data_IF_500892476699
#
_entry.id   IF_500892476699
#
_cell.length_a   1.000
_cell.length_b   1.000
_cell.length_c   1.000
_cell.angle_alpha   90.00
_cell.angle_beta   90.00
_cell.angle_gamma   90.00
#
_symmetry.space_group_name_H-M   'P 1'
#
loop_
_entity.id
_entity.type
_entity.pdbx_description
1 polymer ?
#
# COMPACT_ATOMS: atom_id res chain seq x y z
N UNK A 1 10.72 12.92 16.28
CA UNK A 1 10.68 11.66 15.51
C UNK A 1 9.97 12.28 14.43
N UNK A 2 9.83 12.26 13.27
CA UNK A 2 9.89 12.61 12.18
C UNK A 2 8.01 12.42 11.49
N UNK A 3 7.28 13.55 11.53
CA UNK A 3 6.12 13.48 11.49
C UNK A 3 5.45 11.96 10.65
N UNK A 4 6.00 11.96 9.67
CA UNK A 4 5.83 10.94 8.61
C UNK A 4 5.73 9.28 9.01
N UNK A 5 6.67 9.05 9.82
CA UNK A 5 6.89 7.62 10.41
C UNK A 5 6.01 7.41 12.02
N UNK A 6 5.70 8.92 12.65
CA UNK A 6 4.99 8.63 13.45
C UNK A 6 2.78 8.22 12.94
N UNK A 7 2.93 9.17 11.67
CA UNK A 7 1.79 8.54 10.75
C UNK A 7 1.62 7.02 10.36
N UNK A 8 2.44 6.81 9.91
CA UNK A 8 3.13 5.92 8.72
C UNK A 8 2.49 4.66 9.94
N UNK A 9 3.52 4.38 11.25
CA UNK A 9 3.27 3.67 12.27
C UNK A 9 2.32 3.10 13.18
N UNK A 10 1.78 4.29 13.19
CA UNK A 10 0.18 4.82 13.88
C UNK A 10 -0.70 3.63 12.92
N UNK A 11 -1.08 4.00 11.55
CA UNK A 11 -1.76 3.50 10.38
C UNK A 11 -1.19 2.06 10.31
N UNK A 12 -0.07 1.71 10.31
CA UNK A 12 0.11 0.07 9.95
C UNK A 12 0.25 -0.41 11.11
N UNK A 13 0.61 -0.45 12.28
CA UNK A 13 -0.40 -0.84 13.61
C UNK A 13 -1.64 -0.66 13.78
N UNK A 14 -2.65 0.02 13.12
CA UNK A 14 -3.72 0.34 13.27
C UNK A 14 -4.11 -1.03 12.09
N UNK A 15 -3.96 -0.82 11.08
CA UNK A 15 -4.19 -2.43 10.11
C UNK A 15 -4.16 -3.82 10.19
N UNK A 16 -3.38 -4.00 11.21
CA UNK A 16 -3.01 -5.19 11.99
C UNK A 16 -3.97 -5.15 13.43
N UNK A 17 -4.71 -3.80 13.56
CA UNK A 17 -5.75 -4.85 14.90
C UNK A 17 -6.82 -5.31 14.65
N UNK A 18 -6.99 -6.30 15.53
CA UNK A 18 -8.64 -6.97 15.27
C UNK A 18 -9.86 -6.27 15.07
N UNK A 19 -10.66 -6.47 13.85
CA UNK A 19 -11.64 -5.62 13.46
C UNK A 19 -11.15 -4.69 13.18
N UNK A 20 -10.29 -4.06 12.84
CA UNK A 20 -9.90 -2.85 12.39
C UNK A 20 -10.70 -1.64 11.27
N UNK A 21 -10.91 -2.18 10.64
CA UNK A 21 -12.28 -2.10 9.57
C UNK A 21 -13.75 -0.94 10.50
N UNK A 22 -14.13 -2.38 11.35
CA UNK A 22 -14.93 -1.75 12.25
C UNK A 22 -14.66 -0.44 13.75
N UNK A 23 -13.23 -1.07 14.04
CA UNK A 23 -12.61 0.17 15.30
C UNK A 23 -12.47 1.38 14.06
N UNK A 24 -12.12 1.74 13.05
CA UNK A 24 -12.10 3.14 12.56
C UNK A 24 -13.29 3.75 12.46
N UNK A 25 -14.32 3.41 12.65
CA UNK A 25 -14.95 4.10 12.79
C UNK A 25 -16.04 4.45 14.38
N UNK A 26 -15.08 3.54 14.99
CA UNK A 26 -15.89 3.30 16.73
C UNK A 26 -14.69 4.67 17.50
N UNK A 27 -15.12 5.06 18.66
CA UNK A 27 -14.47 5.59 19.74
C UNK A 27 -13.98 4.56 20.19
N UNK A 28 -12.34 5.11 20.91
CA UNK A 28 -11.92 5.65 20.41
C UNK A 28 -10.48 5.77 19.18
N UNK A 29 -11.08 4.79 18.69
CA UNK A 29 -9.99 3.93 17.57
C UNK A 29 -9.90 4.87 16.41
N UNK A 30 -11.09 5.53 15.79
CA UNK A 30 -11.30 6.89 15.29
C UNK A 30 -10.19 8.08 15.33
N UNK A 31 -9.88 8.37 16.79
CA UNK A 31 -9.18 9.38 16.96
C UNK A 31 -7.40 8.54 16.34
N UNK A 32 -7.01 7.32 16.94
CA UNK A 32 -6.07 6.98 16.49
C UNK A 32 -5.54 7.33 15.43
N UNK A 33 -6.93 6.21 14.64
CA UNK A 33 -6.81 6.64 12.95
C UNK A 33 -6.38 7.73 12.45
N UNK A 34 -7.30 8.99 12.76
CA UNK A 34 -7.03 10.22 12.32
C UNK A 34 -5.83 11.28 12.83
N UNK A 35 -5.20 10.56 13.63
CA UNK A 35 -4.30 11.30 14.13
C UNK A 35 -2.82 10.48 13.13
N UNK A 36 -2.84 9.14 12.81
CA UNK A 36 -2.16 9.02 11.49
C UNK A 36 -2.22 9.36 10.16
N UNK A 37 -3.53 9.81 10.03
CA UNK A 37 -3.83 10.50 8.79
C UNK A 37 -3.38 12.28 8.67
N UNK A 38 -3.77 12.61 9.52
CA UNK A 38 -3.04 14.20 10.01
C UNK A 38 -1.92 14.38 9.94
N UNK A 39 -0.40 13.21 10.87
CA UNK A 39 0.73 13.12 11.28
C UNK A 39 0.90 13.41 9.80
N UNK A 40 0.60 12.17 8.78
CA UNK A 40 1.04 12.33 7.46
C UNK A 40 0.83 13.19 6.76
N UNK A 41 -0.43 14.15 6.59
CA UNK A 41 -0.80 15.49 5.54
C UNK A 41 -0.15 16.60 6.17
N UNK A 42 0.54 16.51 7.91
CA UNK A 42 1.11 17.40 7.97
C UNK A 42 2.50 17.74 7.84
N UNK A 43 2.75 16.47 7.70
CA UNK A 43 4.53 16.16 7.26
C UNK A 43 4.41 16.22 5.50
N UNK A 44 3.30 16.16 4.76
CA UNK A 44 3.66 16.39 3.38
C UNK A 44 3.37 17.85 3.16
N UNK A 45 3.00 18.25 3.84
CA UNK A 45 2.27 20.21 3.92
C UNK A 45 3.35 20.85 3.92
N UNK A 46 4.48 19.72 5.46
CA UNK A 46 5.57 20.47 5.28
C UNK A 46 6.47 20.48 4.48
N UNK A 47 6.49 19.29 3.49
CA UNK A 47 7.91 19.51 2.54
C UNK A 47 7.25 20.45 1.14
N UNK A 48 6.08 20.63 1.16
CA UNK A 48 5.62 21.50 -0.21
C UNK A 48 5.71 22.88 0.31
N UNK A 49 5.56 23.06 1.61
CA UNK A 49 6.24 24.10 1.89
C UNK A 49 7.19 24.57 1.88
N UNK A 50 8.28 23.86 2.03
CA UNK A 50 9.78 24.09 2.07
C UNK A 50 10.11 24.20 0.60
N UNK A 51 9.12 23.86 -0.38
CA UNK A 51 9.65 23.97 -1.70
C UNK A 51 8.89 25.50 -2.39
N UNK A 52 7.72 25.79 -1.56
CA UNK A 52 7.23 27.10 -1.84
C UNK A 52 8.61 28.36 -1.23
N UNK A 53 8.93 28.08 -0.10
CA UNK A 53 10.08 28.99 0.58
C UNK A 53 11.18 29.19 -0.06
N UNK A 54 12.07 28.25 -1.48
CA UNK A 54 13.13 27.70 -1.53
C UNK A 54 12.78 28.70 -2.82
N UNK A 55 11.90 28.63 -3.25
CA UNK A 55 11.65 29.26 -4.97
C UNK A 55 11.37 30.79 -4.62
N UNK A 56 11.20 30.75 -3.32
CA UNK A 56 11.00 32.53 -3.27
C UNK A 56 11.46 33.60 -2.67
N UNK A 57 12.91 32.93 -2.17
CA UNK A 57 14.43 33.30 -1.48
C UNK A 57 15.55 32.54 -1.71
N UNK A 58 16.17 32.39 -2.45
CA UNK A 58 17.52 31.62 -3.01
C UNK A 58 18.67 31.77 -2.14
N UNK A 59 18.48 32.87 -1.07
CA UNK A 59 19.43 33.16 -0.66
C UNK A 59 18.80 32.92 0.81
N UNK A 60 17.30 32.30 1.52
CA UNK A 60 16.97 32.79 2.50
C UNK A 60 17.82 31.18 3.51
N UNK A 61 18.59 31.48 3.81
CA UNK A 61 19.29 30.27 5.01
C UNK A 61 18.21 30.10 6.14
N UNK A 62 17.21 29.22 6.26
CA UNK A 62 15.80 28.88 6.83
C UNK A 62 16.00 28.14 7.40
N UNK A 63 16.50 27.50 9.19
CA UNK A 63 16.81 26.41 9.21
C UNK A 63 16.25 24.96 9.38
N UNK A 64 17.45 24.52 9.38
CA UNK A 64 17.54 22.25 9.35
C UNK A 64 16.44 21.76 8.42
N UNK A 65 14.89 21.86 7.84
CA UNK A 65 14.61 20.90 6.76
C UNK A 65 14.35 21.55 5.48
N UNK A 66 14.87 22.90 4.80
CA UNK A 66 14.49 23.84 4.06
C UNK A 66 14.85 23.58 2.37
N UNK A 67 16.16 22.19 2.70
CA UNK A 67 16.81 22.19 0.76
C UNK A 67 16.26 20.97 0.29
N UNK A 68 15.04 20.29 0.79
CA UNK A 68 14.91 19.31 -0.17
C UNK A 68 14.07 19.69 -0.87
N UNK A 69 14.38 19.02 -2.46
CA UNK A 69 13.33 19.21 -3.66
C UNK A 69 12.57 18.55 -3.57
N UNK A 70 11.21 18.63 -3.52
CA UNK A 70 10.16 17.92 -4.17
C UNK A 70 9.90 17.35 -5.22
N UNK A 71 9.76 16.17 -5.13
CA UNK A 71 10.02 14.96 -5.80
C UNK A 71 8.28 14.41 -6.81
N UNK A 72 7.75 14.57 -7.70
CA UNK A 72 6.44 13.98 -7.95
C UNK A 72 6.57 12.65 -7.86
N UNK A 73 5.94 11.48 -8.01
CA UNK A 73 5.71 10.41 -8.24
C UNK A 73 6.49 9.69 -9.50
N UNK A 74 6.81 11.18 -10.63
CA UNK A 74 7.32 10.48 -11.70
C UNK A 74 6.30 9.46 -12.84
N UNK A 75 7.08 9.59 -14.26
CA UNK A 75 6.77 8.70 -15.08
C UNK A 75 5.93 9.11 -15.35
N UNK A 76 4.67 10.23 -15.36
CA UNK A 76 3.40 10.47 -15.60
C UNK A 76 2.19 9.72 -14.33
N UNK A 77 2.74 9.57 -12.90
CA UNK A 77 1.80 8.79 -12.37
C UNK A 77 1.35 9.94 -11.52
N UNK A 78 1.80 11.41 -11.73
CA UNK A 78 1.34 12.09 -11.21
C UNK A 78 -0.43 12.62 -12.00
N UNK A 79 0.10 12.39 -12.96
CA UNK A 79 -1.29 12.53 -13.95
C UNK A 79 -2.47 11.72 -13.80
N UNK A 80 -2.02 10.24 -13.30
CA UNK A 80 -3.37 9.17 -13.19
C UNK A 80 -3.57 9.57 -11.82
N UNK A 81 -2.48 10.36 -10.78
CA UNK A 81 -2.88 10.13 -9.28
C UNK A 81 -4.21 11.14 -9.39
N UNK A 82 -3.87 12.44 -10.20
CA UNK A 82 -4.67 13.63 -10.31
C UNK A 82 -6.10 13.19 -11.24
N UNK A 83 -6.17 12.44 -12.43
CA UNK A 83 -7.16 11.89 -13.02
C UNK A 83 -7.96 11.27 -12.23
N UNK A 84 -7.40 9.82 -11.53
CA UNK A 84 -8.21 9.86 -10.41
C UNK A 84 -8.66 10.65 -9.39
N UNK A 85 -8.21 11.24 -8.60
CA UNK A 85 -8.47 12.15 -7.64
C UNK A 85 -9.71 13.32 -8.51
N UNK A 86 -9.88 13.59 -9.07
CA UNK A 86 -11.15 14.28 -10.07
C UNK A 86 -11.97 13.10 -10.00
N UNK A 87 -11.98 12.43 -10.40
CA UNK A 87 -12.95 10.83 -10.95
C UNK A 87 -13.46 10.91 -9.62
N UNK A 88 -13.18 10.26 -8.08
CA UNK A 88 -13.28 10.74 -6.75
C UNK A 88 -14.45 11.86 -6.32
N UNK A 89 -13.29 13.01 -6.51
CA UNK A 89 -14.51 14.10 -6.13
C UNK A 89 -15.37 14.74 -6.77
N UNK A 90 -15.72 14.27 -7.98
CA UNK A 90 -16.82 14.16 -8.91
C UNK A 90 -17.80 13.07 -8.51
N UNK A 91 -17.14 11.96 -8.31
CA UNK A 91 -18.41 11.03 -7.74
C UNK A 91 -18.75 10.83 -6.54
N UNK A 92 -18.02 11.38 -5.62
CA UNK A 92 -18.59 12.16 -4.18
C UNK A 92 -19.45 13.46 -4.04
N UNK A 93 -19.28 13.77 -5.32
CA UNK A 93 -20.65 15.21 -5.01
C UNK A 93 -21.79 14.93 -5.51
N UNK A 94 -21.72 13.87 -6.52
CA UNK A 94 -22.32 13.07 -7.31
C UNK A 94 -23.26 11.82 -6.05
N UNK A 95 -23.06 11.78 -5.24
CA UNK A 95 -23.46 10.45 -4.72
C UNK A 95 -24.52 10.70 -4.09
N UNK A 96 -25.41 9.86 -3.63
CA UNK A 96 -26.68 9.97 -2.52
C UNK A 96 -26.49 9.76 -1.37
N UNK A 97 -24.76 9.19 -1.09
CA UNK A 97 -24.70 8.94 0.67
C UNK A 97 -23.32 9.94 0.66
N UNK A 98 -23.51 10.95 0.78
CA UNK A 98 -22.33 11.93 0.84
C UNK A 98 -21.66 11.54 2.20
N UNK A 99 -21.89 11.60 3.03
CA UNK A 99 -21.17 11.07 4.50
C UNK A 99 -20.21 9.84 3.60
N UNK A 100 -20.74 8.97 3.18
CA UNK A 100 -19.85 7.58 2.76
C UNK A 100 -19.11 8.24 1.53
N UNK A 101 -19.52 8.64 0.79
CA UNK A 101 -18.07 9.26 -0.51
C UNK A 101 -17.12 10.34 0.32
N UNK A 102 -17.16 11.15 1.40
CA UNK A 102 -16.64 11.85 2.08
C UNK A 102 -15.63 11.19 2.63
N UNK A 103 -15.73 9.99 3.48
CA UNK A 103 -14.83 8.95 4.00
C UNK A 103 -14.26 8.53 3.21
N UNK A 104 -14.50 7.84 1.82
CA UNK A 104 -13.42 7.36 0.83
C UNK A 104 -12.65 8.38 0.22
N UNK A 105 -12.92 9.98 -0.15
CA UNK A 105 -12.44 10.89 -0.42
C UNK A 105 -10.80 10.99 0.36
N UNK A 106 -11.68 10.99 1.82
CA UNK A 106 -10.24 10.99 2.91
C UNK A 106 -9.78 9.94 3.26
N UNK A 107 -9.80 8.58 2.66
CA UNK A 107 -9.00 7.55 2.66
C UNK A 107 -7.75 7.48 1.22
N UNK A 108 -8.62 8.09 0.02
CA UNK A 108 -7.84 8.56 -1.21
C UNK A 108 -6.93 9.41 -0.85
N UNK A 109 -7.59 10.55 -0.06
CA UNK A 109 -6.29 12.23 0.17
C UNK A 109 -5.22 11.31 0.99
N UNK A 110 -5.50 10.13 2.20
CA UNK A 110 -4.48 9.88 3.09
C UNK A 110 -3.20 8.62 1.89
N UNK A 111 -4.24 7.88 1.22
CA UNK A 111 -3.59 7.35 0.87
C UNK A 111 -2.01 8.33 -0.31
N UNK A 112 -3.14 9.37 -0.86
CA UNK A 112 -1.93 10.07 -2.02
C UNK A 112 -0.46 10.94 -0.86
N UNK A 113 -1.39 11.00 0.24
CA UNK A 113 0.01 11.44 1.21
C UNK A 113 0.96 10.60 1.43
N UNK A 114 0.29 9.41 1.60
CA UNK A 114 1.39 8.33 1.94
C UNK A 114 2.45 8.63 1.12
N UNK A 115 2.03 8.18 -0.77
CA UNK A 115 2.69 7.84 -1.82
C UNK A 115 3.67 8.86 -1.79
N UNK A 116 3.08 10.04 -1.41
CA UNK A 116 4.13 11.49 -2.22
C UNK A 116 5.42 11.74 -0.87
N UNK A 117 4.73 11.50 0.26
CA UNK A 117 5.86 11.47 1.15
C UNK A 117 6.43 10.58 0.94
N UNK A 118 6.41 8.99 1.04
CA UNK A 118 7.40 8.29 0.87
C UNK A 118 8.16 8.34 -0.36
N UNK A 119 7.59 8.86 -1.57
CA UNK A 119 8.08 9.22 -2.92
C UNK A 119 9.72 10.76 -2.30
N UNK A 120 9.38 10.93 -1.46
CA UNK A 120 10.00 12.43 -0.89
C UNK A 120 11.35 11.93 0.49
N UNK A 121 10.45 11.06 1.07
CA UNK A 121 11.54 10.48 2.22
C UNK A 121 12.56 9.37 1.31
N UNK A 122 11.85 8.33 0.74
CA UNK A 122 12.69 7.40 0.37
C UNK A 122 14.23 7.84 -0.19
N UNK A 123 15.54 7.09 -0.01
CA UNK A 123 16.43 7.19 -0.12
C UNK A 123 17.52 8.51 0.42
N UNK A 124 16.25 9.58 0.97
CA UNK A 124 16.90 10.43 2.02
C UNK A 124 17.20 10.68 3.39
N UNK A 125 16.79 9.15 3.91
CA UNK A 125 16.56 8.75 5.13
C UNK A 125 17.46 7.04 5.32
N UNK A 126 17.45 6.75 6.59
CA UNK A 126 17.33 5.29 7.07
C UNK A 126 16.62 4.54 5.63
N UNK A 127 15.07 4.92 5.37
CA UNK A 127 14.42 3.94 4.37
C UNK A 127 14.51 4.05 3.06
N UNK A 128 15.42 3.51 2.99
CA UNK A 128 15.83 2.99 0.85
C UNK A 128 14.49 2.30 0.57
N UNK A 129 14.73 2.47 -1.01
CA UNK A 129 13.76 2.18 -1.73
C UNK A 129 14.22 0.10 -1.11
N UNK A 130 15.33 -0.29 -1.08
CA UNK A 130 15.57 -1.72 -0.87
C UNK A 130 14.76 -2.05 0.57
N UNK A 131 14.86 -1.43 1.71
CA UNK A 131 14.34 -1.39 3.06
C UNK A 131 13.15 -1.88 2.89
N UNK A 132 12.38 -0.61 2.46
CA UNK A 132 11.11 -0.28 2.61
C UNK A 132 10.29 -1.88 1.38
N UNK A 133 11.10 -1.98 0.26
CA UNK A 133 10.49 -3.22 -0.49
C UNK A 133 10.68 -4.64 0.04
N UNK A 134 11.93 -4.58 1.65
CA UNK A 134 11.90 -6.17 2.20
C UNK A 134 10.82 -5.92 3.09
N UNK A 135 10.67 -4.69 3.83
CA UNK A 135 9.39 -4.07 5.04
C UNK A 135 7.99 -4.65 4.35
N UNK A 136 7.93 -4.29 3.25
CA UNK A 136 6.69 -4.63 2.46
C UNK A 136 6.89 -6.15 2.12
N UNK A 137 7.60 -6.61 1.96
CA UNK A 137 7.45 -8.20 1.48
C UNK A 137 7.10 -9.09 2.89
N UNK A 138 8.05 -8.44 3.99
CA UNK A 138 8.21 -9.14 5.09
C UNK A 138 6.25 -8.85 5.72
N UNK A 139 6.46 -7.92 5.98
CA UNK A 139 4.57 -7.23 6.18
C UNK A 139 3.29 -8.17 5.78
N UNK A 140 3.96 -8.05 4.22
CA UNK A 140 2.82 -9.32 3.69
C UNK A 140 3.24 -10.84 4.21
N UNK A 141 4.07 -11.30 4.33
CA UNK A 141 4.25 -12.75 4.83
C UNK A 141 3.67 -13.17 6.23
N UNK A 142 4.27 -12.04 7.27
CA UNK A 142 3.41 -11.91 8.54
C UNK A 142 1.87 -11.86 8.59
N UNK A 143 1.26 -10.79 7.12
CA UNK A 143 0.07 -10.93 7.21
C UNK A 143 -0.89 -12.20 6.06
N UNK A 144 0.42 -13.42 5.97
CA UNK A 144 -0.17 -14.31 5.26
C UNK A 144 -0.49 -15.50 6.38
N UNK A 145 0.46 -15.13 7.27
CA UNK A 145 0.88 -16.80 8.31
C UNK A 145 -1.09 -16.13 9.26
N UNK A 146 -0.94 -15.30 9.78
CA UNK A 146 -2.12 -14.39 10.46
C UNK A 146 -3.54 -14.82 9.34
N UNK A 147 -3.48 -15.21 8.18
CA UNK A 147 -4.33 -14.95 7.40
C UNK A 147 -4.85 -16.36 7.45
N UNK A 148 -3.72 -17.04 7.13
CA UNK A 148 -3.91 -18.63 7.09
C UNK A 148 -4.28 -19.29 8.34
N UNK A 149 -4.19 -18.99 9.49
CA UNK A 149 -4.36 -19.35 10.89
C UNK A 149 -5.65 -19.00 11.24
N UNK A 150 -5.80 -17.59 10.24
CA UNK A 150 -7.64 -17.61 10.62
C UNK A 150 -8.12 -18.55 9.33
N UNK A 151 -7.82 -18.81 7.89
CA UNK A 151 -8.99 -19.40 7.11
C UNK A 151 -8.86 -20.84 7.77
N UNK A 152 -8.90 -21.30 8.96
CA UNK A 152 -8.97 -22.69 9.46
C UNK A 152 -10.48 -23.26 9.73
N UNK A 153 -11.55 -24.42 8.79
CA UNK A 153 -12.20 -24.86 9.00
C UNK A 153 -12.25 -25.05 9.86
N UNK A 154 -13.74 -24.60 10.93
CA UNK A 154 -14.17 -25.66 12.64
C UNK A 154 -15.31 -26.61 11.73
N UNK A 155 -15.46 -26.96 13.06
CA UNK A 155 -16.64 -28.44 12.84
C UNK A 155 -18.15 -27.30 12.47
N UNK A 156 -18.01 -26.73 13.27
CA UNK A 156 -19.92 -26.27 12.94
C UNK A 156 -19.94 -25.30 11.13
N UNK A 157 -18.60 -25.23 10.70
CA UNK A 157 -18.76 -24.85 9.38
C UNK A 157 -18.82 -26.06 8.32
N UNK A 158 -17.59 -27.27 8.58
CA UNK A 158 -18.50 -28.07 8.17
C UNK A 158 -19.85 -28.93 8.08
N UNK A 159 -20.24 -28.52 9.17
CA UNK A 159 -21.97 -28.88 9.89
C UNK A 159 -22.91 -28.10 8.95
N UNK A 160 -22.41 -27.33 7.91
CA UNK A 160 -23.04 -26.16 7.58
C UNK A 160 -23.83 -26.26 6.70
N UNK A 161 -25.14 -26.12 6.34
CA UNK A 161 -25.59 -26.66 4.90
C UNK A 161 -25.31 -25.57 3.63
N UNK A 162 -24.74 -24.58 4.12
CA UNK A 162 -23.73 -23.43 3.14
C UNK A 162 -22.59 -23.36 3.58
N UNK A 163 -21.64 -24.25 3.28
CA UNK A 163 -20.14 -24.23 3.90
C UNK A 163 -19.54 -23.34 3.23
N UNK A 164 -19.82 -22.85 1.91
CA UNK A 164 -18.82 -21.39 1.46
C UNK A 164 -19.40 -19.97 1.71
N UNK A 165 -20.86 -19.94 2.50
CA UNK A 165 -21.60 -18.85 3.13
C UNK A 165 -20.33 -18.61 5.14
N UNK A 166 -20.59 -20.12 5.14
CA UNK A 166 -19.95 -20.53 6.58
C UNK A 166 -18.09 -20.19 6.78
N UNK A 167 -17.32 -20.05 5.54
CA UNK A 167 -16.01 -19.85 5.13
C UNK A 167 -15.51 -18.78 5.14
N UNK A 168 -16.97 -17.24 5.03
CA UNK A 168 -16.74 -16.20 4.93
C UNK A 168 -15.96 -15.54 6.23
N UNK A 169 -14.46 -15.56 6.15
CA UNK A 169 -14.05 -14.60 7.52
C UNK A 169 -14.53 -13.16 7.56
N UNK A 170 -15.17 -12.71 8.71
CA UNK A 170 -15.54 -11.53 9.13
C UNK A 170 -13.76 -10.41 9.40
N UNK A 171 -13.25 -11.31 10.03
CA UNK A 171 -11.84 -10.30 10.59
C UNK A 171 -10.91 -10.04 9.08
N UNK A 172 -10.49 -9.00 9.37
CA UNK A 172 -10.34 -8.15 8.12
C UNK A 172 -9.03 -8.57 7.49
N UNK A 173 -7.98 -10.07 8.42
CA UNK A 173 -6.61 -10.29 8.06
C UNK A 173 -7.20 -11.60 7.74
N UNK A 174 -8.43 -12.00 7.87
CA UNK A 174 -9.01 -12.95 7.30
C UNK A 174 -9.79 -12.39 5.71
N UNK A 175 -10.56 -11.56 6.08
CA UNK A 175 -11.30 -11.39 4.97
C UNK A 175 -10.81 -11.39 3.19
N UNK A 176 -11.52 -12.24 2.91
CA UNK A 176 -10.80 -12.52 1.24
C UNK A 176 -10.88 -11.53 0.54
N UNK A 177 -11.66 -10.83 0.18
CA UNK A 177 -11.29 -9.43 -0.18
C UNK A 177 -10.48 -8.58 0.19
N UNK A 178 -10.36 -8.07 1.13
CA UNK A 178 -8.98 -7.71 1.64
C UNK A 178 -7.88 -8.17 1.36
N UNK A 179 -7.13 -9.49 1.81
CA UNK A 179 -6.23 -9.84 1.81
C UNK A 179 -5.75 -10.95 0.40
N UNK A 180 -7.00 -11.26 -0.29
CA UNK A 180 -6.59 -11.50 -1.64
C UNK A 180 -6.28 -10.09 -2.47
N UNK A 181 -6.64 -9.08 -2.69
CA UNK A 181 -6.32 -8.06 -3.12
C UNK A 181 -4.81 -7.24 -2.45
N UNK A 182 -4.68 -7.69 -1.32
CA UNK A 182 -3.90 -6.78 -1.36
C UNK A 182 -2.26 -8.38 -1.34
N UNK A 183 -2.55 -9.70 -1.12
CA UNK A 183 -1.15 -10.27 -1.72
C UNK A 183 -0.95 -10.39 -3.28
N UNK A 184 -2.16 -9.66 -3.89
CA UNK A 184 -1.73 -9.62 -5.77
C UNK A 184 -0.88 -8.64 -5.35
N UNK A 185 -1.06 -7.64 -5.28
CA UNK A 185 0.29 -6.71 -5.20
C UNK A 185 1.55 -7.56 -4.23
N UNK A 186 1.60 -8.02 -3.70
CA UNK A 186 2.96 -8.23 -3.11
C UNK A 186 3.55 -9.03 -3.12
N UNK A 187 2.72 -10.45 -4.53
CA UNK A 187 3.78 -11.61 -5.00
C UNK A 187 4.25 -11.35 -6.22
N UNK A 188 4.28 -10.43 -6.77
CA UNK A 188 5.30 -9.48 -7.89
C UNK A 188 6.71 -9.56 -6.81
N UNK A 189 6.33 -8.87 -5.90
CA UNK A 189 7.63 -8.32 -5.22
C UNK A 189 8.54 -9.34 -4.73
N UNK A 190 7.60 -10.13 -4.09
CA UNK A 190 8.64 -11.16 -3.37
C UNK A 190 9.18 -12.38 -4.72
N UNK A 191 7.99 -12.49 -5.97
CA UNK A 191 9.09 -13.35 -6.58
C UNK A 191 10.23 -12.35 -7.28
N UNK A 192 10.24 -11.33 -7.55
CA UNK A 192 11.22 -10.50 -8.00
C UNK A 192 12.59 -10.33 -6.61
N UNK A 193 12.38 -10.47 -5.59
CA UNK A 193 13.08 -10.75 -4.36
C UNK A 193 13.80 -12.37 -4.29
N UNK A 194 13.12 -13.41 -4.92
CA UNK A 194 13.46 -14.59 -5.28
C UNK A 194 14.18 -14.38 -6.21
N UNK A 195 14.02 -13.78 -7.13
CA UNK A 195 14.67 -13.72 -8.60
C UNK A 195 15.93 -13.01 -8.26
N UNK A 196 16.03 -11.73 -7.73
CA UNK A 196 17.65 -10.78 -7.43
C UNK A 196 18.35 -11.27 -6.30
N UNK A 197 18.15 -11.93 -5.53
CA UNK A 197 18.52 -12.41 -4.29
C UNK A 197 19.36 -13.88 -4.76
N UNK A 198 21.10 -14.08 -3.89
CA UNK A 198 21.77 -15.24 -4.13
C UNK A 198 21.87 -15.81 -2.62
N UNK A 199 22.72 -17.10 -2.50
CA UNK A 199 22.46 -17.45 -1.60
C UNK A 199 21.48 -18.20 -0.76
N UNK A 200 21.27 -18.48 0.77
CA UNK A 200 20.20 -18.85 1.84
C UNK A 200 19.35 -18.04 1.59
N UNK A 201 19.20 -16.84 1.60
CA UNK A 201 18.00 -15.96 1.27
C UNK A 201 17.73 -15.72 0.17
N UNK A 202 18.04 -16.56 -1.03
CA UNK A 202 16.85 -16.59 -1.91
C UNK A 202 15.80 -17.94 -1.68
N UNK A 203 16.26 -19.05 -0.84
CA UNK A 203 15.18 -20.31 -0.43
C UNK A 203 14.43 -19.21 0.30
N UNK A 204 14.47 -18.31 1.37
CA UNK A 204 13.41 -17.70 2.36
C UNK A 204 12.56 -16.69 1.62
N UNK A 205 13.39 -16.63 0.36
CA UNK A 205 12.10 -15.54 -0.84
C UNK A 205 11.63 -16.24 -1.49
N UNK A 206 11.31 -17.29 -1.92
CA UNK A 206 11.22 -18.44 -2.77
C UNK A 206 10.28 -19.07 -1.91
N UNK A 207 10.52 -19.37 -0.20
CA UNK A 207 9.39 -20.15 0.54
C UNK A 207 8.27 -19.22 0.83
N UNK A 208 8.65 -17.70 1.23
CA UNK A 208 8.14 -16.12 1.25
C UNK A 208 6.45 -16.25 -0.15
N UNK A 209 7.52 -16.75 -1.30
CA UNK A 209 6.50 -16.21 -2.39
C UNK A 209 5.72 -17.90 -2.42
N UNK A 210 5.88 -19.10 -2.23
CA UNK A 210 5.21 -19.78 -1.99
C UNK A 210 4.05 -19.93 -1.03
N UNK A 211 3.95 -19.55 0.18
CA UNK A 211 3.45 -18.36 1.67
C UNK A 211 2.17 -17.39 0.95
N UNK A 212 2.92 -16.84 0.35
CA UNK A 212 1.46 -15.91 -0.51
C UNK A 212 0.97 -16.27 -1.49
N UNK A 213 1.45 -17.52 -2.41
CA UNK A 213 0.57 -17.48 -2.93
C UNK A 213 -0.09 -19.18 -2.55
N UNK A 214 -0.71 -19.63 -1.25
CA UNK A 214 -1.06 -20.15 -0.76
C UNK A 214 -1.86 -19.21 0.20
N UNK A 215 -1.57 -17.96 0.66
CA UNK A 215 -2.57 -17.57 1.05
C UNK A 215 -3.73 -16.63 -0.12
N UNK A 216 -2.76 -16.65 -1.14
CA UNK A 216 -3.58 -15.74 -1.93
C UNK A 216 -4.56 -16.72 -2.54
N UNK A 217 -4.63 -18.16 -2.73
CA UNK A 217 -5.25 -19.63 -3.07
C UNK A 217 -6.15 -19.50 -2.17
N UNK A 218 -6.06 -19.67 -0.87
CA UNK A 218 -6.95 -19.86 0.10
C UNK A 218 -8.03 -18.71 0.60
N UNK A 219 -7.39 -17.49 0.48
CA UNK A 219 -8.51 -16.28 0.13
C UNK A 219 -9.50 -16.48 -0.80
N UNK A 220 -9.57 -17.74 -1.45
CA UNK A 220 -10.72 -17.53 -2.86
C UNK A 220 -11.46 -16.20 -3.71
N UNK A 221 -10.28 -15.29 -3.35
CA UNK A 221 -10.59 -13.54 -4.14
C UNK A 221 -10.92 -13.87 -6.15
N UNK A 222 -12.22 -13.71 -6.04
CA UNK A 222 -12.59 -13.33 -7.40
C UNK A 222 -11.79 -12.31 -8.42
N UNK A 223 -11.83 -11.16 -7.30
CA UNK A 223 -11.09 -9.63 -7.59
C UNK A 223 -9.73 -9.70 -7.67
N UNK A 224 -9.17 -10.68 -7.06
CA UNK A 224 -7.81 -10.74 -7.10
C UNK A 224 -7.19 -12.07 -8.10
N UNK A 225 -8.00 -12.78 -8.58
CA UNK A 225 -7.54 -13.46 -9.44
C UNK A 225 -7.30 -12.37 -10.71
N UNK A 226 -8.72 -11.99 -10.78
CA UNK A 226 -9.15 -10.94 -12.16
C UNK A 226 -7.80 -10.09 -11.87
N UNK A 227 -7.54 -9.78 -10.98
CA UNK A 227 -6.07 -8.78 -10.56
C UNK A 227 -4.91 -9.46 -11.20
N UNK A 228 -4.35 -10.40 -11.01
CA UNK A 228 -3.77 -10.78 -11.37
C UNK A 228 -3.37 -11.55 -12.48
N UNK A 229 -4.57 -12.24 -12.98
CA UNK A 229 -4.71 -11.88 -14.70
C UNK A 229 -4.29 -10.93 -15.62
N UNK A 230 -5.29 -9.24 -15.11
CA UNK A 230 -4.24 -8.06 -15.25
C UNK A 230 -3.51 -8.31 -15.84
N UNK A 231 -2.46 -7.83 -14.66
CA UNK A 231 -1.09 -7.80 -14.23
C UNK A 231 -0.38 -8.40 -14.97
N UNK A 232 -0.37 -10.09 -14.69
CA UNK A 232 0.43 -10.96 -15.94
C UNK A 232 0.15 -10.34 -17.46
N UNK A 233 -1.26 -10.51 -18.40
CA UNK A 233 -1.07 -9.33 -19.24
C UNK A 233 -0.45 -8.28 -19.38
N UNK A 234 -0.78 -7.47 -18.98
CA UNK A 234 0.03 -5.78 -18.66
C UNK A 234 1.57 -6.08 -18.51
N UNK A 235 1.83 -7.14 -18.16
CA UNK A 235 3.37 -7.73 -17.98
C UNK A 235 3.82 -8.14 -19.07
N UNK A 236 3.25 -9.17 -20.02
CA UNK A 236 3.57 -9.56 -21.27
C UNK A 236 3.26 -9.05 -22.03
N UNK A 237 2.50 -7.99 -22.42
CA UNK A 237 2.30 -6.76 -23.76
C UNK A 237 3.35 -5.99 -23.04
N UNK A 238 3.84 -5.69 -22.15
CA UNK A 238 4.98 -5.08 -22.05
C UNK A 238 6.15 -5.58 -22.36
N UNK A 239 6.50 -6.90 -22.66
CA UNK A 239 7.57 -7.08 -23.27
C UNK A 239 7.64 -7.23 -24.59
N UNK A 240 6.03 -7.40 -25.32
CA UNK A 240 5.76 -7.56 -26.94
C UNK A 240 6.07 -6.03 -27.19
N UNK A 241 5.66 -5.28 -26.67
CA UNK A 241 6.57 -3.30 -27.39
C UNK A 241 7.74 -3.67 -27.01
N UNK A 242 8.89 -3.57 -27.65
CA UNK A 242 10.01 -3.34 -27.22
C UNK A 242 9.75 -1.81 -27.42
N UNK A 243 9.48 -1.04 -26.13
CA UNK A 243 9.17 -0.33 -26.28
C UNK A 243 10.94 -0.42 -25.23
N UNK A 244 11.64 0.29 -26.18
CA UNK A 244 12.86 0.61 -26.33
C UNK A 244 13.21 1.75 -24.92
N UNK A 245 13.40 1.22 -23.61
CA UNK A 245 13.81 2.20 -22.55
C UNK A 245 14.81 3.20 -22.88
N UNK A 246 14.35 4.05 -22.94
CA UNK A 246 14.93 5.51 -23.35
C UNK A 246 16.05 5.29 -22.49
N UNK A 247 17.28 5.57 -22.38
CA UNK A 247 18.57 4.98 -21.83
C UNK A 247 18.36 5.98 -20.32
N UNK A 248 17.37 6.46 -19.70
CA UNK A 248 16.94 7.02 -18.34
C UNK A 248 16.58 5.63 -17.70
N UNK A 249 15.55 4.59 -17.93
CA UNK A 249 14.90 3.71 -17.11
C UNK A 249 15.75 2.37 -17.28
N UNK A 250 16.96 2.41 -16.89
CA UNK A 250 17.73 1.62 -15.93
C UNK A 250 17.19 1.42 -14.60
N UNK A 251 16.28 0.19 -14.55
CA UNK A 251 16.19 -0.29 -12.68
C UNK A 251 17.24 0.16 -12.13
N UNK A 252 16.79 1.01 -11.07
CA UNK A 252 17.59 1.32 -9.83
C UNK A 252 17.91 -0.01 -9.10
N UNK A 253 18.77 -1.10 -9.94
CA UNK A 253 19.04 -2.08 -9.25
C UNK A 253 20.77 -2.19 -9.59
N UNK A 254 21.69 -0.83 -9.21
CA UNK A 254 22.58 -1.20 -9.49
C UNK A 254 23.20 -1.10 -7.86
#
# INVERSE_FOLDING_TARGET
>A
MPLWLVGGLVLLVFSWLPLSYYRMVGWAWIVLWQIGAVALLVALWRQLRGVRSAIADPNQLVGLDSKTPFYGLGYGLDWVALGLGITVLVSALVSSFPRVALWNVSLVVTYGAVLYVYCNVVNRTWLTRLRLWWGLVVVAAGTAVVSLSLWRPDAAMWASENFLTALRNHQPLGHHNFVGGYFVLMVPLAVAAAIAIQGWMRRVWIATTGLLLAALYVSGSRGAVVGLVVWLGATWLSRLKRVKPAHRWRWGLA
#
